data_IF_345758370756
#
_entry.id   IF_345758370756
#
_cell.length_a   1.000
_cell.length_b   1.000
_cell.length_c   1.000
_cell.angle_alpha   90.00
_cell.angle_beta   90.00
_cell.angle_gamma   90.00
#
_symmetry.space_group_name_H-M   'P 1'
#
loop_
_entity.id
_entity.type
_entity.pdbx_description
1 polymer ?
#
# COMPACT_ATOMS: atom_id res chain seq x y z
N UNK A 1 16.58 4.12 2.60
CA UNK A 1 16.54 2.84 2.74
C UNK A 1 16.15 1.95 1.39
N UNK A 2 17.05 1.45 0.50
CA UNK A 2 16.73 0.84 -0.81
C UNK A 2 17.38 -0.86 -0.91
N UNK A 3 16.59 -1.84 -1.03
CA UNK A 3 17.29 -3.24 -1.34
C UNK A 3 18.19 -3.42 -2.71
N UNK A 4 18.97 -4.20 -2.40
CA UNK A 4 19.39 -4.98 -3.34
C UNK A 4 19.08 -5.63 -4.50
N UNK A 5 19.21 -5.70 -5.42
CA UNK A 5 18.39 -6.77 -6.51
C UNK A 5 18.46 -8.48 -6.03
N UNK A 6 20.19 -8.69 -5.24
CA UNK A 6 19.82 -9.83 -4.07
C UNK A 6 19.60 -10.60 -3.22
N UNK A 7 18.67 -9.40 -2.44
CA UNK A 7 17.88 -9.08 -1.08
C UNK A 7 16.54 -9.03 -2.36
N UNK A 8 15.86 -8.82 -2.69
CA UNK A 8 15.29 -8.85 -3.94
C UNK A 8 14.89 -9.83 -4.47
N UNK A 9 16.10 -11.00 -4.43
CA UNK A 9 15.40 -12.59 -5.16
C UNK A 9 15.39 -13.00 -3.83
N UNK A 10 15.30 -12.83 -2.85
CA UNK A 10 14.98 -13.94 -1.50
C UNK A 10 13.65 -13.38 -1.63
N UNK A 11 12.79 -12.17 -1.49
CA UNK A 11 11.29 -12.51 -1.18
C UNK A 11 10.99 -11.86 -2.46
N UNK A 12 11.30 -12.74 -3.71
CA UNK A 12 10.22 -12.08 -5.15
C UNK A 12 9.42 -13.28 -5.23
N UNK A 13 9.04 -14.17 -4.17
CA UNK A 13 8.30 -15.26 -4.21
C UNK A 13 7.14 -14.60 -3.85
N UNK A 14 6.94 -13.57 -2.59
CA UNK A 14 5.87 -12.77 -2.62
C UNK A 14 4.98 -11.92 -3.39
N UNK A 15 6.00 -11.83 -4.11
CA UNK A 15 5.19 -10.41 -5.07
C UNK A 15 4.55 -11.00 -6.01
N UNK A 16 3.51 -10.71 -6.53
CA UNK A 16 2.73 -10.74 -8.22
C UNK A 16 3.70 -10.60 -9.23
N UNK A 17 3.34 -11.83 -10.17
CA UNK A 17 4.07 -11.49 -11.22
C UNK A 17 3.44 -10.53 -12.13
N UNK A 18 4.76 -9.65 -13.06
CA UNK A 18 4.15 -8.56 -13.68
C UNK A 18 3.23 -9.14 -14.88
N UNK A 19 2.51 -8.59 -15.02
CA UNK A 19 1.21 -9.13 -16.76
C UNK A 19 1.28 -7.74 -17.32
N UNK A 20 1.50 -7.91 -18.75
CA UNK A 20 1.46 -6.71 -19.90
C UNK A 20 2.46 -5.93 -19.65
N UNK A 21 2.33 -4.64 -20.14
CA UNK A 21 3.35 -3.33 -21.14
C UNK A 21 3.75 -2.75 -19.11
N UNK A 22 4.19 -3.14 -18.52
CA UNK A 22 4.66 -2.70 -16.78
C UNK A 22 6.03 -1.42 -17.41
N UNK A 23 6.30 -0.45 -17.09
CA UNK A 23 7.42 0.51 -17.21
C UNK A 23 8.23 0.85 -15.98
N UNK A 24 7.42 0.19 -14.99
CA UNK A 24 8.35 0.18 -13.53
C UNK A 24 8.28 -1.19 -12.97
N UNK A 25 9.93 -1.96 -12.33
CA UNK A 25 9.90 -2.89 -12.49
C UNK A 25 9.18 -3.22 -11.04
N UNK A 26 8.96 -4.82 -10.07
CA UNK A 26 8.39 -4.34 -9.04
C UNK A 26 9.94 -4.18 -7.79
N UNK A 27 10.72 -4.23 -8.09
CA UNK A 27 12.08 -3.71 -7.26
C UNK A 27 12.08 -2.70 -7.15
N UNK A 28 11.81 -1.68 -8.09
CA UNK A 28 12.02 -0.10 -8.34
C UNK A 28 10.45 0.53 -7.40
N UNK A 29 9.34 -0.29 -7.35
CA UNK A 29 8.58 0.44 -6.87
C UNK A 29 8.39 -0.42 -5.54
N UNK A 30 9.00 -1.21 -4.85
CA UNK A 30 9.35 -1.81 -3.42
C UNK A 30 10.24 -0.55 -2.84
N UNK A 31 11.71 -0.53 -3.59
CA UNK A 31 12.32 1.01 -3.21
C UNK A 31 11.65 2.00 -3.13
N UNK A 32 11.03 2.35 -3.35
CA UNK A 32 10.38 3.78 -3.58
C UNK A 32 8.88 3.60 -2.45
N UNK A 33 8.47 2.36 -2.00
CA UNK A 33 7.68 2.09 -1.03
C UNK A 33 8.62 2.26 -0.13
N UNK A 34 9.83 1.38 0.67
CA UNK A 34 10.35 1.59 1.62
C UNK A 34 10.85 3.09 2.00
N UNK A 35 11.23 3.51 0.49
CA UNK A 35 11.82 4.94 0.71
C UNK A 35 10.60 5.81 2.11
N UNK A 36 9.78 5.83 1.13
CA UNK A 36 8.22 6.58 2.13
C UNK A 36 8.23 5.95 3.39
N UNK A 37 8.25 5.26 3.80
CA UNK A 37 7.78 4.26 5.18
C UNK A 37 9.12 4.78 5.81
N UNK A 38 10.47 5.04 5.44
CA UNK A 38 11.52 5.12 6.34
C UNK A 38 11.52 6.67 6.25
N UNK A 39 11.10 7.68 5.61
CA UNK A 39 11.20 8.88 5.08
C UNK A 39 9.73 9.87 6.05
N UNK A 40 8.72 9.11 6.12
CA UNK A 40 7.49 10.30 6.54
C UNK A 40 7.10 10.24 5.65
N UNK A 41 7.38 10.65 3.92
CA UNK A 41 7.24 11.75 3.50
C UNK A 41 6.05 11.60 2.16
N UNK A 42 4.87 12.35 2.21
CA UNK A 42 4.39 12.48 0.96
C UNK A 42 4.60 12.10 0.32
N UNK A 43 3.78 11.22 -0.40
CA UNK A 43 4.02 10.83 -1.75
C UNK A 43 4.15 11.42 -3.16
N UNK A 44 3.52 12.51 -3.25
CA UNK A 44 4.02 13.80 -4.07
C UNK A 44 5.56 14.30 -4.08
N UNK A 45 5.95 13.98 -3.06
CA UNK A 45 7.25 14.52 -2.56
C UNK A 45 8.37 13.46 -2.78
N UNK A 46 7.67 12.18 -3.43
CA UNK A 46 8.83 11.18 -3.30
C UNK A 46 10.08 11.70 -4.86
N UNK A 47 11.23 11.45 -4.56
CA UNK A 47 12.42 11.75 -4.83
C UNK A 47 11.93 11.01 -6.86
N UNK A 48 12.27 11.92 -7.79
CA UNK A 48 11.73 11.42 -9.47
C UNK A 48 12.76 10.41 -9.69
N UNK A 49 13.66 10.12 -9.20
CA UNK A 49 14.50 9.25 -9.53
C UNK A 49 13.65 7.49 -9.27
N UNK A 50 12.88 7.62 -8.06
CA UNK A 50 12.23 6.34 -8.66
C UNK A 50 10.77 6.15 -8.95
N UNK A 51 10.74 7.14 -10.36
CA UNK A 51 9.41 7.30 -11.15
C UNK A 51 8.48 7.92 -10.83
N UNK A 52 7.08 7.84 -11.59
CA UNK A 52 6.15 8.74 -11.21
C UNK A 52 5.17 8.32 -10.03
N UNK A 53 5.12 9.09 -8.75
CA UNK A 53 4.54 8.63 -7.70
C UNK A 53 3.08 8.18 -7.87
N UNK A 54 2.74 8.83 -8.89
CA UNK A 54 1.00 8.31 -9.05
C UNK A 54 0.85 6.72 -9.42
N UNK A 55 1.87 6.62 -9.66
CA UNK A 55 1.88 5.01 -10.83
C UNK A 55 2.84 4.04 -9.42
N UNK A 56 3.28 4.19 -8.69
CA UNK A 56 4.05 3.97 -7.93
C UNK A 56 2.76 3.68 -6.46
N UNK A 57 2.19 4.90 -6.22
CA UNK A 57 0.85 4.99 -5.17
C UNK A 57 -0.49 4.12 -5.71
N UNK A 58 -0.82 4.11 -7.01
CA UNK A 58 -1.52 3.26 -7.81
C UNK A 58 -1.33 1.77 -7.54
N UNK A 59 -0.08 0.78 -7.88
CA UNK A 59 -0.18 -0.34 -7.45
C UNK A 59 0.84 -0.46 -5.64
N UNK A 60 1.14 0.45 -5.01
CA UNK A 60 0.93 -0.03 -3.23
C UNK A 60 -0.35 -0.01 -3.09
N UNK A 61 -0.87 0.78 -3.33
CA UNK A 61 -2.93 0.84 -3.16
C UNK A 61 -3.15 -0.57 -3.00
N UNK A 62 -2.85 -1.22 -4.04
CA UNK A 62 -3.04 -2.59 -5.10
C UNK A 62 -2.77 -3.67 -4.46
N UNK A 63 -1.49 -3.18 -3.67
CA UNK A 63 -0.52 -4.42 -2.88
C UNK A 63 -0.99 -4.83 -1.62
N UNK A 64 -1.16 -3.56 -1.06
CA UNK A 64 -1.93 -3.17 0.12
C UNK A 64 -3.08 -4.12 0.15
N UNK A 65 -3.89 -3.98 -0.70
CA UNK A 65 -5.65 -4.37 -0.71
C UNK A 65 -5.49 -6.04 -1.03
N UNK A 66 -4.29 -6.70 -1.55
CA UNK A 66 -4.03 -7.64 -1.70
C UNK A 66 -3.62 -8.70 -0.93
N UNK A 67 -3.01 -8.23 0.25
CA UNK A 67 -2.51 -8.60 1.08
C UNK A 67 -0.84 -8.92 0.66
N UNK A 68 -0.48 -8.40 -0.23
CA UNK A 68 1.01 -8.25 -0.56
C UNK A 68 1.98 -7.66 0.06
N UNK A 69 2.03 -6.07 0.74
CA UNK A 69 2.58 -5.74 1.26
C UNK A 69 2.32 -6.24 2.67
N UNK A 70 1.62 -6.88 3.17
CA UNK A 70 1.97 -7.43 4.66
C UNK A 70 3.06 -8.98 4.21
N UNK A 71 3.01 -9.62 3.46
CA UNK A 71 3.67 -10.71 2.68
C UNK A 71 4.69 -10.49 2.83
N UNK A 72 5.06 -9.48 2.12
CA UNK A 72 6.43 -8.73 2.12
C UNK A 72 7.20 -8.17 2.89
N UNK A 73 6.58 -7.84 3.81
CA UNK A 73 6.95 -7.20 4.97
C UNK A 73 7.51 -8.44 6.11
N UNK A 74 6.73 -8.88 5.95
CA UNK A 74 7.01 -9.68 6.85
C UNK A 74 8.18 -10.85 6.58
N UNK A 75 8.08 -11.43 5.35
CA UNK A 75 9.52 -11.92 5.46
C UNK A 75 10.82 -10.95 4.64
N UNK A 76 10.48 -9.45 4.43
CA UNK A 76 11.61 -9.16 5.05
C UNK A 76 11.82 -8.84 6.31
N UNK A 77 11.27 -9.16 7.48
CA UNK A 77 11.79 -9.27 8.13
C UNK A 77 12.28 -10.39 8.90
N UNK A 78 11.79 -11.60 7.80
CA UNK A 78 12.33 -12.76 8.73
C UNK A 78 13.98 -12.67 8.39
N UNK A 79 13.69 -12.82 6.72
CA UNK A 79 15.47 -12.47 6.38
C UNK A 79 16.20 -11.39 6.80
N UNK A 80 15.98 -10.88 7.84
CA UNK A 80 16.83 -9.49 8.36
C UNK A 80 16.56 -8.51 7.38
N UNK A 81 16.51 -8.71 6.37
CA UNK A 81 16.88 -7.88 5.14
C UNK A 81 17.12 -6.30 5.31
N UNK A 82 15.53 -5.95 6.15
CA UNK A 82 15.33 -4.80 7.06
C UNK A 82 14.86 -5.24 8.29
N UNK A 83 15.55 -4.19 9.03
CA UNK A 83 15.43 -4.04 10.63
C UNK A 83 14.77 -2.62 10.66
N UNK A 84 13.59 -2.22 9.96
CA UNK A 84 12.49 -1.80 10.65
C UNK A 84 11.12 -1.95 10.90
N UNK A 85 11.65 -1.66 12.72
CA UNK A 85 10.28 -1.53 14.06
C UNK A 85 9.25 -0.80 12.87
N UNK A 86 8.73 -1.44 12.07
CA UNK A 86 7.55 -0.40 11.60
C UNK A 86 6.65 0.27 12.95
N UNK A 87 6.86 1.05 13.47
CA UNK A 87 5.77 1.79 14.17
C UNK A 87 5.37 2.86 13.30
N UNK A 88 5.27 2.85 11.75
CA UNK A 88 4.82 3.97 10.63
C UNK A 88 3.49 4.14 11.09
N UNK A 89 3.18 5.00 12.14
CA UNK A 89 1.53 5.50 12.61
C UNK A 89 1.07 6.44 11.20
N UNK A 90 0.90 6.29 9.81
CA UNK A 90 0.80 7.08 8.75
C UNK A 90 -0.67 7.62 9.65
N UNK A 91 -0.63 8.59 10.60
CA UNK A 91 -2.33 9.79 10.45
C UNK A 91 -2.29 10.88 9.82
N UNK A 92 -2.45 10.43 8.82
CA UNK A 92 -2.98 11.96 7.80
C UNK A 92 -4.68 11.41 7.08
N UNK A 93 -5.02 11.09 8.09
CA UNK A 93 -6.85 11.13 7.38
C UNK A 93 -7.03 12.30 7.78
N UNK A 94 -7.60 13.62 7.01
CA UNK A 94 -8.58 14.75 7.16
C UNK A 94 -9.99 14.01 6.63
N UNK A 95 -10.78 14.01 8.24
CA UNK A 95 -11.83 14.16 8.27
C UNK A 95 -12.79 15.55 7.76
N UNK A 96 -13.86 16.26 7.19
CA UNK A 96 -14.23 17.44 7.13
C UNK A 96 -15.78 16.78 7.70
N UNK A 97 -15.77 17.78 8.24
CA UNK A 97 -17.28 17.09 8.70
C UNK A 97 -18.33 18.28 7.90
N UNK A 98 -18.87 17.42 7.00
CA UNK A 98 -20.34 17.98 5.66
C UNK A 98 -21.24 18.43 6.76
N UNK A 99 -21.64 19.68 5.94
CA UNK A 99 -22.79 19.90 6.70
C UNK A 99 -24.22 19.03 5.90
N UNK A 100 -25.36 19.07 7.15
CA UNK A 100 -26.15 17.82 6.95
C UNK A 100 -26.79 18.00 5.13
N UNK A 101 -26.69 19.20 4.96
CA UNK A 101 -27.46 19.57 3.39
C UNK A 101 -26.60 19.47 2.40
N UNK A 102 -24.96 19.01 2.80
CA UNK A 102 -24.68 18.72 1.65
C UNK A 102 -24.17 17.33 1.23
N UNK A 103 -24.88 16.35 2.06
CA UNK A 103 -25.26 14.70 1.56
C UNK A 103 -26.10 14.97 0.62
N UNK A 104 -25.37 14.85 -0.88
CA UNK A 104 -26.10 15.06 -2.31
C UNK A 104 -27.28 14.25 -2.35
N UNK A 105 -28.58 14.54 -2.92
CA UNK A 105 -29.07 13.67 -3.53
C UNK A 105 -28.92 12.17 -3.82
N UNK A 106 -29.90 11.32 -3.72
CA UNK A 106 -29.75 9.98 -4.17
C UNK A 106 -29.58 9.70 -5.51
N UNK A 107 -28.41 9.39 -5.71
CA UNK A 107 -28.24 9.07 -7.41
C UNK A 107 -29.46 7.69 -7.84
N UNK A 108 -30.47 8.01 -8.64
CA UNK A 108 -30.89 6.94 -9.06
C UNK A 108 -29.92 6.11 -9.59
N UNK A 109 -29.44 4.89 -8.78
CA UNK A 109 -28.69 4.23 -9.67
C UNK A 109 -29.58 3.15 -9.52
N UNK A 110 -30.36 2.35 -10.90
CA UNK A 110 -31.10 0.93 -11.11
C UNK A 110 -29.87 0.23 -10.68
N UNK A 111 -30.82 -0.82 -9.11
CA UNK A 111 -30.15 -1.42 -8.81
C UNK A 111 -29.89 -2.96 -9.36
N UNK A 112 -28.71 -2.92 -10.29
CA UNK A 112 -27.92 -4.18 -10.54
C UNK A 112 -27.58 -5.10 -9.13
N UNK A 113 -28.36 -5.49 -8.76
CA UNK A 113 -27.94 -6.64 -7.22
C UNK A 113 -26.37 -6.76 -7.21
N UNK A 114 -25.61 -6.17 -7.02
CA UNK A 114 -24.23 -6.84 -6.41
C UNK A 114 -24.35 -7.42 -4.92
N UNK A 115 -24.14 -8.42 -4.42
CA UNK A 115 -23.78 -8.86 -3.45
C UNK A 115 -23.99 -8.17 -2.08
N UNK A 116 -24.79 -9.13 -1.20
CA UNK A 116 -25.26 -8.43 0.42
C UNK A 116 -23.70 -7.04 0.82
N UNK A 117 -24.02 -6.28 1.71
CA UNK A 117 -23.35 -5.35 2.23
C UNK A 117 -23.05 -6.61 3.21
N UNK A 118 -21.49 -6.87 3.40
CA UNK A 118 -20.11 -6.89 4.32
C UNK A 118 -20.24 -5.99 5.25
N UNK A 119 -20.67 -6.81 6.51
CA UNK A 119 -20.21 -5.65 8.25
C UNK A 119 -19.19 -4.95 7.67
N UNK A 120 -19.64 -3.55 8.49
CA UNK A 120 -19.34 -2.62 8.74
C UNK A 120 -16.84 -2.76 9.05
N UNK A 121 -16.44 -2.90 7.95
CA UNK A 121 -14.70 -3.50 8.00
C UNK A 121 -14.12 -2.38 8.11
N UNK A 122 -12.57 -2.47 9.14
CA UNK A 122 -11.80 -1.73 8.84
C UNK A 122 -11.82 -0.71 7.93
N UNK A 123 -11.55 0.95 7.91
CA UNK A 123 -11.47 1.77 6.75
C UNK A 123 -10.15 1.03 5.55
N UNK A 124 -10.94 0.79 4.39
CA UNK A 124 -10.22 0.44 2.87
C UNK A 124 -9.05 1.39 2.56
N UNK A 125 -8.78 1.99 3.71
CA UNK A 125 -8.05 3.12 2.91
C UNK A 125 -5.89 3.03 3.80
N UNK A 126 -6.20 2.34 4.68
CA UNK A 126 -5.67 2.45 5.98
C UNK A 126 -4.46 0.83 5.53
N UNK A 127 -3.48 0.62 5.13
CA UNK A 127 -3.13 -0.04 4.92
C UNK A 127 -2.01 -0.14 6.07
N UNK A 128 -2.19 -1.52 7.24
CA UNK A 128 -1.43 -1.45 8.12
C UNK A 128 -1.14 -2.82 8.12
N UNK A 129 0.55 -2.52 7.85
CA UNK A 129 0.92 -4.01 7.90
C UNK A 129 0.74 -4.81 9.12
N UNK A 130 -0.14 -5.71 8.84
CA UNK A 130 -0.32 -6.97 10.06
C UNK A 130 0.72 -7.58 10.87
N UNK A 131 1.18 -6.92 11.95
CA UNK A 131 2.59 -7.81 12.76
C UNK A 131 2.04 -9.73 13.18
N UNK A 132 2.15 -10.23 12.83
CA UNK A 132 2.32 -11.69 13.60
C UNK A 132 3.07 -11.18 15.28
N UNK A 133 2.55 -10.84 16.11
CA UNK A 133 3.39 -11.23 17.22
C UNK A 133 3.83 -12.60 17.71
N UNK A 134 4.81 -13.14 17.47
CA UNK A 134 5.22 -14.21 17.37
C UNK A 134 6.39 -14.09 18.85
N UNK A 135 6.04 -15.04 19.86
CA UNK A 135 6.70 -14.58 20.82
C UNK A 135 8.19 -14.41 21.53
#
# INVERSE_FOLDING_TARGET
MEITEAQYQRIEHCLPRQRGNVSLTNLQVLNAILYVAEHGCKWRGLPKRFGRWHTIYTRMNRWSRNGVLDRVFTELQREQIVRIRIEAVSLDSTMVKVHPDGTGALKKTDLKQSVNPEADGPPRFIWLPRMLEQP
#
